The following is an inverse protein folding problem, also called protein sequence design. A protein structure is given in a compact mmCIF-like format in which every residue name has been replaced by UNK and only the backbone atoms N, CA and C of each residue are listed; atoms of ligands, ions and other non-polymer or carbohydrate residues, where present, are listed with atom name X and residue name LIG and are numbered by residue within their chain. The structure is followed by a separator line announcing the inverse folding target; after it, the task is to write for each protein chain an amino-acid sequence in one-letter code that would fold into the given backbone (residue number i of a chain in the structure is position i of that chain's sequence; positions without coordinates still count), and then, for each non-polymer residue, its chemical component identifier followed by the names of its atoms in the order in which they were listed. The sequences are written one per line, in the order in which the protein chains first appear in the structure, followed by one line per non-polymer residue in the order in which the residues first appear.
data_IF_808302975463
#
_entry.id   IF_808302975463
#
_cell.length_a   1.000
_cell.length_b   1.000
_cell.length_c   1.000
_cell.angle_alpha   90.00
_cell.angle_beta   90.00
_cell.angle_gamma   90.00
#
_symmetry.space_group_name_H-M   'P 1'
#
loop_
_entity.id
_entity.type
_entity.pdbx_description
1 polymer ?
#
# COMPACT_ATOMS: atom_id res chain seq x y z
N UNK A 1 -70.99 13.91 -43.58
CA UNK A 1 -70.58 13.24 -42.65
C UNK A 1 -69.22 13.48 -42.61
N UNK A 2 -68.52 13.96 -41.83
CA UNK A 2 -66.78 14.23 -42.26
C UNK A 2 -66.48 13.45 -40.32
N UNK A 3 -65.61 12.57 -40.86
CA UNK A 3 -64.92 12.07 -39.29
C UNK A 3 -63.92 12.70 -39.55
N UNK A 4 -63.52 12.93 -38.43
CA UNK A 4 -62.46 13.91 -37.67
C UNK A 4 -61.11 12.32 -36.99
N UNK A 5 -60.22 12.32 -37.67
CA UNK A 5 -59.08 11.36 -37.02
C UNK A 5 -58.37 12.36 -36.42
N UNK A 6 -58.17 11.88 -35.15
CA UNK A 6 -57.41 12.36 -33.70
C UNK A 6 -55.93 11.82 -33.93
N UNK A 7 -55.07 12.24 -34.46
CA UNK A 7 -53.66 11.71 -34.20
C UNK A 7 -52.73 11.89 -32.46
N UNK A 8 -53.32 10.78 -31.66
CA UNK A 8 -52.36 10.53 -30.67
C UNK A 8 -51.02 10.34 -30.64
N UNK A 9 -49.88 11.56 -30.63
CA UNK A 9 -48.34 11.70 -30.64
C UNK A 9 -48.02 10.98 -28.87
N UNK A 10 -47.15 9.85 -29.18
CA UNK A 10 -46.71 9.58 -27.85
C UNK A 10 -45.48 9.97 -27.66
N UNK A 11 -45.18 11.22 -26.65
CA UNK A 11 -43.71 11.60 -26.19
C UNK A 11 -42.90 10.95 -25.68
N UNK A 12 -41.99 9.57 -26.43
CA UNK A 12 -41.26 8.73 -25.36
C UNK A 12 -40.00 9.87 -25.05
N UNK A 13 -40.34 10.23 -23.55
CA UNK A 13 -39.45 10.71 -22.32
C UNK A 13 -38.25 9.26 -22.26
N UNK A 14 -37.33 9.52 -22.78
CA UNK A 14 -35.90 8.98 -22.63
C UNK A 14 -34.97 9.60 -21.52
N UNK A 15 -35.43 9.07 -20.81
CA UNK A 15 -34.29 9.55 -18.89
C UNK A 15 -32.82 8.41 -19.42
N UNK A 16 -32.38 9.44 -20.11
CA UNK A 16 -30.75 9.35 -19.99
C UNK A 16 -30.72 9.44 -18.60
N UNK A 17 -30.38 8.41 -18.29
CA UNK A 17 -29.47 8.30 -16.58
C UNK A 17 -27.84 8.39 -16.83
N UNK A 18 -27.87 9.07 -17.12
CA UNK A 18 -25.40 9.44 -16.69
C UNK A 18 -25.68 9.09 -15.18
N UNK A 19 -25.36 7.67 -15.88
CA UNK A 19 -24.35 6.74 -14.69
C UNK A 19 -22.99 7.56 -14.44
N UNK A 20 -22.74 8.97 -13.53
CA UNK A 20 -21.54 9.62 -12.99
C UNK A 20 -20.60 8.21 -12.26
N UNK A 21 -19.76 7.82 -13.35
CA UNK A 21 -18.74 6.68 -13.05
C UNK A 21 -18.06 7.42 -11.56
N UNK A 22 -17.85 7.12 -10.25
CA UNK A 22 -17.77 8.20 -9.13
C UNK A 22 -16.09 8.15 -9.80
N UNK A 23 -15.50 8.53 -10.10
CA UNK A 23 -13.80 8.50 -9.87
C UNK A 23 -13.25 7.86 -8.78
N UNK A 24 -13.10 6.64 -8.98
CA UNK A 24 -12.83 5.48 -7.64
C UNK A 24 -11.61 5.62 -7.58
N UNK A 25 -11.28 6.35 -6.24
CA UNK A 25 -10.02 6.29 -5.42
C UNK A 25 -9.85 5.02 -4.98
N UNK A 26 -8.49 5.12 -4.34
CA UNK A 26 -8.43 3.58 -3.74
C UNK A 26 -8.75 2.69 -2.76
N UNK A 27 -9.46 1.24 -2.77
CA UNK A 27 -10.57 0.83 -2.32
C UNK A 27 -10.60 0.57 -0.76
N UNK A 28 -11.68 1.29 -0.04
CA UNK A 28 -11.68 1.28 1.06
C UNK A 28 -11.22 0.36 1.92
N UNK A 29 -10.96 0.07 2.97
CA UNK A 29 -10.71 -1.15 4.19
C UNK A 29 -12.03 -1.33 5.23
N UNK A 30 -11.71 -2.63 5.54
CA UNK A 30 -12.90 -2.85 6.13
C UNK A 30 -13.08 -2.43 7.54
N UNK A 31 -14.24 -2.33 7.70
CA UNK A 31 -14.41 -0.78 8.98
C UNK A 31 -14.88 -0.02 8.68
N UNK A 32 -14.05 0.87 7.55
CA UNK A 32 -13.97 1.76 7.00
C UNK A 32 -14.80 2.25 5.34
N UNK A 33 -15.96 1.92 5.13
CA UNK A 33 -16.65 2.01 3.94
C UNK A 33 -16.60 2.80 2.79
N UNK A 34 -16.47 4.26 3.75
CA UNK A 34 -16.55 5.53 3.17
C UNK A 34 -14.99 6.24 2.76
N UNK A 35 -14.30 5.67 3.56
CA UNK A 35 -12.93 6.16 3.70
C UNK A 35 -12.30 5.20 2.29
N UNK A 36 -11.96 6.24 1.39
CA UNK A 36 -11.23 5.58 0.14
C UNK A 36 -9.75 5.51 0.54
N UNK A 37 -8.63 4.70 0.10
CA UNK A 37 -6.95 4.88 0.12
C UNK A 37 -6.91 5.37 -0.71
N UNK A 38 -6.79 6.69 0.10
CA UNK A 38 -6.34 8.23 -1.55
C UNK A 38 -7.32 8.58 -2.67
N UNK A 39 -7.06 9.61 -2.98
CA UNK A 39 -7.40 9.97 -4.31
C UNK A 39 -7.44 8.98 -5.99
N UNK A 40 -7.75 8.86 -6.63
CA UNK A 40 -7.45 8.12 -8.30
C UNK A 40 -5.91 8.38 -8.53
N UNK A 41 -5.59 9.61 -8.72
CA UNK A 41 -4.52 10.45 -8.70
C UNK A 41 -3.16 10.05 -8.00
N UNK A 42 -3.65 9.55 -6.73
CA UNK A 42 -2.41 9.08 -5.92
C UNK A 42 -1.28 8.14 -6.47
N UNK A 43 -0.17 8.14 -6.28
CA UNK A 43 0.78 7.13 -6.64
C UNK A 43 0.72 5.89 -6.80
N UNK A 44 -0.19 5.14 -5.39
CA UNK A 44 -0.26 4.47 -4.98
C UNK A 44 -1.46 3.39 -5.76
N UNK A 45 -2.39 4.28 -6.84
CA UNK A 45 -3.34 3.79 -7.46
C UNK A 45 -3.22 4.34 -8.63
N UNK A 46 -1.85 4.64 -9.33
CA UNK A 46 -1.46 4.89 -10.81
C UNK A 46 -1.06 4.02 -11.75
N UNK A 47 -1.64 3.36 -12.41
CA UNK A 47 -1.25 2.10 -13.40
C UNK A 47 -0.13 2.40 -14.20
N UNK A 48 0.98 0.84 -14.45
CA UNK A 48 1.72 1.21 -14.87
C UNK A 48 2.62 0.20 -15.81
N UNK A 49 1.54 -0.34 -16.33
CA UNK A 49 1.02 -1.77 -17.35
C UNK A 49 1.69 -1.05 -18.64
N UNK A 50 1.29 0.38 -18.60
CA UNK A 50 1.61 0.44 -20.42
C UNK A 50 3.16 1.73 -20.49
N UNK A 51 3.39 1.60 -19.14
CA UNK A 51 4.74 2.89 -18.96
C UNK A 51 6.38 1.70 -19.75
N UNK A 52 6.76 2.75 -20.40
CA UNK A 52 8.22 2.35 -20.90
C UNK A 52 9.18 1.12 -19.43
N UNK A 53 10.02 0.46 -20.13
CA UNK A 53 10.70 0.52 -19.14
C UNK A 53 11.90 1.37 -19.12
N UNK A 54 13.12 1.70 -17.63
CA UNK A 54 13.98 2.23 -17.33
C UNK A 54 14.81 2.11 -18.20
N UNK A 55 15.98 3.24 -18.54
CA UNK A 55 17.10 2.15 -19.21
C UNK A 55 18.10 1.66 -18.69
N UNK A 56 18.25 2.06 -16.90
CA UNK A 56 18.78 0.81 -15.83
C UNK A 56 17.67 0.08 -15.45
N UNK A 57 16.98 -0.69 -15.98
CA UNK A 57 16.06 -1.23 -15.31
C UNK A 57 16.93 -2.97 -15.18
N UNK A 58 17.34 -3.37 -16.53
CA UNK A 58 18.20 -4.68 -16.25
C UNK A 58 19.48 -4.30 -15.04
N UNK A 59 20.07 -3.78 -14.67
CA UNK A 59 21.24 -3.01 -13.77
C UNK A 59 20.59 -3.75 -12.02
N UNK A 60 19.27 -2.79 -12.24
CA UNK A 60 18.67 -2.45 -10.69
C UNK A 60 17.98 -3.83 -10.45
N UNK A 61 17.24 -4.82 -11.82
CA UNK A 61 17.03 -5.91 -11.00
C UNK A 61 17.84 -6.84 -10.75
N UNK A 62 19.02 -6.90 -11.39
CA UNK A 62 20.09 -7.97 -11.08
C UNK A 62 21.01 -7.52 -9.57
N UNK A 63 20.95 -6.29 -9.17
CA UNK A 63 21.74 -5.70 -7.99
C UNK A 63 20.23 -6.37 -6.68
N UNK A 64 19.35 -6.27 -7.00
CA UNK A 64 18.46 -7.19 -6.30
C UNK A 64 18.36 -8.47 -6.22
N UNK A 65 18.35 -9.22 -7.68
CA UNK A 65 18.93 -10.83 -7.21
C UNK A 65 17.66 -11.16 -8.54
N UNK A 66 18.42 -11.19 -9.67
CA UNK A 66 17.57 -11.59 -11.16
C UNK A 66 16.81 -13.46 -10.61
N UNK A 67 17.66 -14.50 -10.08
CA UNK A 67 17.10 -16.10 -9.44
C UNK A 67 16.16 -15.60 -8.12
N UNK A 68 16.13 -14.62 -7.22
CA UNK A 68 15.87 -14.73 -6.28
C UNK A 68 14.43 -14.78 -6.44
N UNK A 69 13.15 -14.86 -5.97
CA UNK A 69 12.22 -15.52 -5.67
C UNK A 69 11.00 -14.34 -5.03
N UNK A 70 9.76 -13.87 -5.96
CA UNK A 70 8.89 -13.13 -5.02
C UNK A 70 8.30 -14.29 -3.38
N UNK A 71 8.13 -13.24 -2.83
CA UNK A 71 7.90 -13.97 -1.21
C UNK A 71 6.73 -13.16 -0.68
N UNK A 72 5.64 -13.35 -0.67
CA UNK A 72 4.13 -12.41 0.01
C UNK A 72 4.77 -13.12 1.97
N UNK A 73 5.13 -11.87 2.36
CA UNK A 73 5.05 -11.52 3.68
C UNK A 73 3.83 -11.19 4.31
N UNK A 74 2.86 -12.07 3.85
CA UNK A 74 1.11 -12.37 4.86
C UNK A 74 0.79 -13.34 4.42
N UNK A 75 -0.39 -13.61 5.20
CA UNK A 75 -0.99 -14.84 5.21
C UNK A 75 -2.29 -15.09 6.09
N UNK A 76 -2.35 -16.11 6.34
CA UNK A 76 -3.51 -16.72 7.36
C UNK A 76 -2.79 -17.07 8.81
N UNK A 77 -2.96 -16.76 10.07
CA UNK A 77 -2.23 -17.40 11.12
C UNK A 77 -1.23 -17.11 11.95
N UNK A 78 -0.33 -17.30 12.39
CA UNK A 78 0.75 -16.70 13.36
C UNK A 78 2.21 -17.39 12.84
N UNK A 79 2.85 -16.41 12.99
CA UNK A 79 3.95 -16.90 12.69
C UNK A 79 4.86 -16.23 14.15
N UNK A 80 5.06 -17.09 15.05
CA UNK A 80 6.71 -16.62 16.24
C UNK A 80 5.58 -15.73 16.64
N UNK A 81 4.48 -16.17 16.86
CA UNK A 81 3.48 -15.98 18.29
C UNK A 81 2.79 -14.33 17.35
N UNK A 82 2.59 -13.90 16.45
CA UNK A 82 2.04 -12.75 15.85
C UNK A 82 1.69 -13.33 14.18
N UNK A 83 0.52 -12.66 13.97
CA UNK A 83 -0.45 -12.62 12.73
C UNK A 83 0.84 -12.34 11.52
N UNK A 84 0.61 -13.30 10.63
CA UNK A 84 1.32 -12.99 9.58
C UNK A 84 0.92 -11.77 8.46
N UNK A 85 1.86 -10.36 8.28
CA UNK A 85 1.68 -9.46 7.61
C UNK A 85 1.39 -7.93 8.66
N UNK A 86 1.30 -7.27 7.85
CA UNK A 86 1.27 -6.15 8.68
C UNK A 86 -0.34 -5.54 8.86
N UNK A 87 -1.00 -5.82 10.20
CA UNK A 87 -1.84 -5.66 10.63
C UNK A 87 -2.67 -3.71 10.78
N UNK A 88 -4.01 -4.00 10.16
CA UNK A 88 -4.78 -2.45 10.68
C UNK A 88 -5.76 -2.79 11.80
N UNK A 89 -5.67 -1.48 12.19
CA UNK A 89 -7.48 -1.28 13.09
C UNK A 89 -8.20 -0.50 12.61
N UNK A 90 -9.68 0.12 12.62
CA UNK A 90 -10.36 1.15 12.45
C UNK A 90 -11.01 1.68 13.48
N UNK A 91 -11.23 3.20 13.96
CA UNK A 91 -11.18 3.25 15.04
C UNK A 91 -12.43 4.75 14.99
N UNK A 92 -13.68 4.63 15.40
CA UNK A 92 -14.08 5.96 15.53
C UNK A 92 -13.13 7.71 15.98
N UNK A 93 -13.84 8.66 16.00
CA UNK A 93 -13.98 9.72 15.79
C UNK A 93 -13.82 10.07 17.74
N UNK A 94 -14.52 9.05 18.77
CA UNK A 94 -14.25 9.23 19.85
C UNK A 94 -13.31 8.29 20.21
N UNK A 95 -12.32 7.78 19.76
CA UNK A 95 -11.36 6.95 20.42
C UNK A 95 -10.46 8.14 20.98
N UNK A 96 -10.15 7.57 22.12
CA UNK A 96 -9.25 8.93 23.22
C UNK A 96 -7.88 8.96 22.52
N UNK A 97 -7.42 10.17 22.24
CA UNK A 97 -5.98 10.09 21.49
C UNK A 97 -4.97 10.58 22.41
N UNK A 98 -3.68 9.96 22.20
CA UNK A 98 -2.69 10.16 23.23
C UNK A 98 -1.41 10.19 22.36
N UNK A 99 -0.57 11.44 23.61
CA UNK A 99 0.85 11.74 22.99
C UNK A 99 1.56 10.29 22.69
N UNK A 100 2.56 10.36 21.93
CA UNK A 100 3.64 9.05 21.36
C UNK A 100 4.82 10.11 21.87
N UNK A 101 5.76 9.47 22.12
CA UNK A 101 7.26 10.12 22.53
C UNK A 101 7.82 9.03 21.29
N UNK A 102 8.33 9.68 20.23
CA UNK A 102 9.11 9.46 19.32
C UNK A 102 10.95 9.48 19.04
N UNK A 103 11.49 8.32 19.08
CA UNK A 103 12.82 8.68 18.52
C UNK A 103 13.40 9.07 17.29
N UNK A 104 12.71 8.97 16.59
CA UNK A 104 12.76 10.44 15.25
C UNK A 104 11.55 11.16 15.36
N UNK A 105 11.96 11.97 16.79
CA UNK A 105 10.73 13.06 16.75
C UNK A 105 10.87 14.42 16.10
N UNK A 106 11.71 14.50 15.16
CA UNK A 106 12.28 15.77 13.81
C UNK A 106 11.60 15.57 12.96
N UNK A 107 11.29 14.04 12.78
CA UNK A 107 10.64 13.41 11.14
C UNK A 107 9.21 12.35 11.15
N UNK A 108 8.83 12.81 12.90
CA UNK A 108 7.50 12.79 13.16
C UNK A 108 6.40 13.50 13.07
N UNK A 109 4.87 12.94 13.14
CA UNK A 109 3.71 14.11 13.40
C UNK A 109 3.37 13.61 14.88
N UNK A 110 3.49 14.83 15.51
CA UNK A 110 3.42 15.45 16.71
C UNK A 110 1.90 14.30 17.24
N UNK A 111 0.88 14.42 16.64
CA UNK A 111 -0.21 13.84 17.44
C UNK A 111 -1.07 14.78 17.37
N UNK A 112 -1.59 14.60 18.40
CA UNK A 112 -2.29 13.13 18.51
C UNK A 112 -2.71 11.90 18.09
N UNK A 113 -2.34 10.83 18.60
CA UNK A 113 -2.62 9.38 17.96
C UNK A 113 -4.13 8.74 18.41
N UNK A 114 -4.65 8.22 17.76
CA UNK A 114 -5.80 7.33 18.55
C UNK A 114 -5.95 5.88 18.67
N UNK A 115 -4.60 5.75 19.73
CA UNK A 115 -4.31 4.61 19.93
C UNK A 115 -5.19 3.86 20.80
N UNK A 116 -5.46 2.60 20.38
CA UNK A 116 -6.89 1.71 20.82
C UNK A 116 -5.92 0.64 22.01
N UNK A 117 -6.41 0.33 23.73
CA UNK A 117 -5.82 -0.34 24.78
C UNK A 117 -5.02 -1.45 23.87
N UNK A 118 -5.70 -2.33 22.89
CA UNK A 118 -5.90 -3.57 22.01
C UNK A 118 -5.68 -2.81 20.49
N UNK A 119 -4.79 -1.93 20.17
CA UNK A 119 -4.31 -2.14 18.98
C UNK A 119 -3.39 -3.41 18.09
N UNK A 120 -3.71 -3.69 17.61
CA UNK A 120 -3.18 -4.49 16.22
C UNK A 120 -0.96 -4.34 16.13
N UNK A 121 -0.54 -5.25 16.47
CA UNK A 121 0.79 -4.94 16.57
C UNK A 121 1.43 -5.92 15.25
N UNK A 122 2.12 -5.43 14.17
CA UNK A 122 2.54 -6.93 13.95
C UNK A 122 3.85 -7.89 14.64
N UNK A 123 4.58 -8.72 13.52
CA UNK A 123 4.34 -9.74 14.63
C UNK A 123 3.76 -9.86 16.36
N UNK A 124 2.66 -9.29 16.70
CA UNK A 124 1.97 -9.29 17.77
C UNK A 124 3.00 -7.80 19.11
N UNK A 125 2.19 -8.54 20.28
CA UNK A 125 2.99 -7.26 21.21
C UNK A 125 4.39 -7.79 21.89
N UNK A 126 4.46 -8.84 21.39
CA UNK A 126 5.98 -9.46 22.11
C UNK A 126 7.23 -9.36 20.79
N UNK A 127 6.68 -8.98 20.16
CA UNK A 127 7.24 -8.84 18.53
C UNK A 127 9.22 -7.94 19.01
N UNK A 128 9.98 -8.55 18.41
CA UNK A 128 11.24 -7.74 18.17
C UNK A 128 11.02 -7.48 16.82
N UNK A 129 10.48 -7.37 16.02
CA UNK A 129 10.84 -6.67 14.63
C UNK A 129 10.73 -5.56 14.45
N UNK A 130 9.41 -4.99 13.48
CA UNK A 130 9.30 -3.22 13.78
C UNK A 130 8.09 -2.94 13.97
N UNK A 131 7.45 -4.26 14.51
CA UNK A 131 6.29 -3.79 15.39
C UNK A 131 5.27 -3.07 14.89
N UNK A 132 5.23 -2.51 13.49
CA UNK A 132 4.01 -1.32 12.78
C UNK A 132 2.76 -2.01 13.56
N UNK A 133 2.24 -0.13 13.46
CA UNK A 133 0.86 -0.52 14.06
C UNK A 133 0.09 0.78 12.72
N UNK A 134 -0.88 0.21 12.19
CA UNK A 134 -1.36 0.99 11.70
C UNK A 134 -3.30 1.05 12.06
N UNK A 135 -3.86 2.58 11.60
CA UNK A 135 -4.87 3.13 12.51
C UNK A 135 -5.90 3.87 12.00
N UNK A 136 -6.62 3.66 11.31
CA UNK A 136 -7.61 4.14 10.23
C UNK A 136 -8.85 5.04 11.19
N UNK A 137 -8.59 6.38 11.68
CA UNK A 137 -10.46 7.10 11.82
C UNK A 137 -11.29 6.96 10.83
N UNK A 138 -12.14 6.29 10.90
CA UNK A 138 -13.17 6.06 9.95
C UNK A 138 -14.28 7.22 9.92
N UNK A 139 -14.27 8.61 10.55
CA UNK A 139 -14.98 9.18 10.63
C UNK A 139 -14.36 10.74 9.81
N UNK A 140 -12.90 10.34 10.30
CA UNK A 140 -12.03 11.69 9.70
C UNK A 140 -11.54 11.37 8.36
N UNK A 141 -11.59 9.86 8.29
CA UNK A 141 -10.73 9.54 6.96
C UNK A 141 -9.16 9.96 7.34
N UNK A 142 -8.78 9.87 8.09
CA UNK A 142 -7.27 9.89 8.40
C UNK A 142 -6.59 8.63 8.45
N UNK A 143 -5.31 8.09 8.14
CA UNK A 143 -4.59 6.86 8.31
C UNK A 143 -3.61 7.80 9.72
N UNK A 144 -3.33 7.14 10.78
CA UNK A 144 -2.16 6.98 11.94
C UNK A 144 -1.36 5.78 11.32
N UNK A 145 0.03 5.56 11.05
CA UNK A 145 0.76 5.00 11.23
C UNK A 145 2.11 4.98 11.85
N UNK A 146 2.29 4.10 12.95
CA UNK A 146 3.71 3.92 14.00
C UNK A 146 4.41 2.92 13.27
N UNK A 147 6.00 3.12 13.83
CA UNK A 147 7.16 2.52 13.57
C UNK A 147 7.37 1.81 14.69
N UNK A 148 7.84 1.04 15.22
CA UNK A 148 8.45 0.23 16.82
C UNK A 148 7.56 0.84 17.75
N UNK A 149 6.09 0.54 17.91
CA UNK A 149 5.34 0.93 18.52
C UNK A 149 5.26 0.08 20.28
N UNK A 150 5.51 0.74 21.50
CA UNK A 150 5.26 0.31 22.94
C UNK A 150 4.41 0.63 23.62
N UNK A 151 3.57 -0.27 24.02
CA UNK A 151 2.57 0.31 24.92
C UNK A 151 3.29 1.04 26.65
N UNK A 152 2.38 2.12 27.25
CA UNK A 152 3.27 2.42 28.24
C UNK A 152 3.63 1.37 28.92
N UNK A 153 4.69 1.71 30.29
CA UNK A 153 4.79 1.09 31.11
C UNK A 153 4.25 0.86 31.99
N UNK A 154 4.56 -0.05 33.24
CA UNK A 154 3.65 -0.21 34.16
C UNK A 154 3.61 1.60 35.01
N UNK A 155 2.81 2.61 35.69
CA UNK A 155 2.89 3.45 36.29
C UNK A 155 2.87 4.33 35.32
N UNK A 156 2.91 4.72 33.72
CA UNK A 156 2.72 5.35 32.76
C UNK A 156 1.59 5.60 31.51
N UNK A 157 1.13 6.93 31.13
CA UNK A 157 0.37 6.74 30.11
C UNK A 157 1.12 7.02 28.48
N UNK A 158 2.57 7.19 28.72
CA UNK A 158 2.82 7.24 27.58
C UNK A 158 3.36 6.57 26.78
N UNK A 159 3.06 6.46 25.40
CA UNK A 159 3.47 5.51 24.27
C UNK A 159 4.84 5.69 23.60
N UNK A 160 5.21 4.89 23.14
CA UNK A 160 6.66 5.10 22.78
C UNK A 160 6.70 4.26 21.33
N UNK A 161 7.02 4.78 20.29
CA UNK A 161 7.52 4.54 18.77
C UNK A 161 8.97 5.30 18.13
N UNK A 162 9.00 4.46 17.73
CA UNK A 162 10.53 4.86 16.55
C UNK A 162 10.11 6.19 16.10
N UNK A 163 8.83 6.10 15.17
CA UNK A 163 8.42 7.17 13.93
C UNK A 163 6.92 7.09 14.15
N UNK A 164 6.15 8.35 13.69
CA UNK A 164 5.09 8.36 13.66
C UNK A 164 4.36 9.07 12.15
N UNK A 165 3.48 8.98 11.27
CA UNK A 165 2.74 9.51 10.16
C UNK A 165 1.44 10.19 10.28
N UNK A 166 0.90 10.91 9.97
CA UNK A 166 -0.44 11.28 9.96
C UNK A 166 -0.99 11.69 8.64
N UNK A 167 -1.97 10.88 7.61
CA UNK A 167 -2.08 11.15 6.70
C UNK A 167 -3.51 11.61 6.46
N UNK A 168 -3.93 12.36 5.55
CA UNK A 168 -5.44 12.18 4.99
C UNK A 168 -5.78 12.06 3.49
N UNK A 169 -6.52 10.36 4.17
CA UNK A 169 -6.91 9.98 3.13
C UNK A 169 -7.67 10.58 1.32
N UNK A 170 -7.73 11.77 1.75
CA UNK A 170 -8.91 12.93 1.01
C UNK A 170 -7.63 13.43 0.04
N UNK A 171 -6.57 13.12 0.05
CA UNK A 171 -5.20 13.98 -0.24
C UNK A 171 -3.95 13.15 -0.93
N UNK A 172 -3.47 14.04 -1.64
CA UNK A 172 -2.52 13.74 -2.35
C UNK A 172 -0.87 14.29 -1.38
N UNK A 173 -1.41 14.75 -0.42
CA UNK A 173 -0.23 15.76 0.32
C UNK A 173 0.81 14.64 0.29
N UNK A 174 2.30 15.13 0.60
CA UNK A 174 3.24 14.00 0.27
C UNK A 174 3.74 14.57 2.14
N UNK A 175 4.72 14.10 2.38
CA UNK A 175 5.28 14.39 3.69
C UNK A 175 6.64 15.58 3.26
N UNK A 176 7.03 16.22 4.49
CA UNK A 176 8.14 17.01 3.91
C UNK A 176 9.41 16.42 3.40
N UNK A 177 10.16 16.83 2.59
CA UNK A 177 11.47 16.16 2.00
C UNK A 177 12.33 15.86 3.21
N UNK A 178 12.73 14.58 3.10
CA UNK A 178 13.73 14.11 3.43
C UNK A 178 12.71 13.34 4.56
N UNK A 179 11.87 13.23 5.15
CA UNK A 179 11.33 12.79 6.32
C UNK A 179 10.35 11.34 6.15
N UNK A 180 11.11 10.96 7.05
CA UNK A 180 10.83 9.03 7.60
C UNK A 180 9.56 9.45 7.19
N UNK A 181 8.54 7.83 7.27
CA UNK A 181 7.39 7.79 8.15
C UNK A 181 6.75 6.08 8.88
N UNK A 182 6.14 5.72 8.96
CA UNK A 182 6.27 4.33 9.39
C UNK A 182 7.12 3.54 8.45
N UNK A 183 7.22 3.97 7.20
CA UNK A 183 7.86 3.33 6.76
C UNK A 183 9.05 4.11 6.12
N UNK A 184 10.29 3.53 5.81
CA UNK A 184 11.82 4.51 5.46
C UNK A 184 11.32 5.02 4.46
N UNK A 185 10.99 4.78 3.16
CA UNK A 185 10.63 5.63 1.75
C UNK A 185 10.14 6.94 2.49
N UNK A 186 9.44 6.77 3.07
CA UNK A 186 8.88 7.92 3.73
C UNK A 186 7.40 8.12 3.09
N UNK A 187 6.61 6.71 2.93
CA UNK A 187 5.42 6.59 2.31
C UNK A 187 4.57 5.91 3.35
N UNK A 188 3.28 6.31 3.05
CA UNK A 188 2.20 5.07 3.87
C UNK A 188 2.34 3.99 3.26
N UNK A 189 2.02 2.49 4.67
CA UNK A 189 1.87 1.65 4.53
C UNK A 189 0.70 0.96 4.02
N UNK A 190 -0.20 1.62 4.56
CA UNK A 190 -2.07 0.19 4.27
C UNK A 190 -2.54 0.25 2.91
N UNK A 191 -2.05 1.48 2.50
CA UNK A 191 -2.45 1.67 0.72
C UNK A 191 -1.15 0.87 -0.47
N UNK A 192 -0.02 0.28 0.29
CA UNK A 192 0.71 -0.84 -0.43
C UNK A 192 0.47 -1.87 -0.14
N UNK A 193 -0.20 -2.44 1.09
CA UNK A 193 -0.89 -3.66 1.50
C UNK A 193 -1.63 -4.45 0.42
N UNK A 194 -1.68 -5.73 0.23
CA UNK A 194 -2.16 -6.77 -0.30
C UNK A 194 -3.53 -7.11 0.51
N UNK A 195 -4.76 -6.71 0.29
CA UNK A 195 -5.48 -7.06 1.60
C UNK A 195 -6.58 -7.74 0.68
N UNK A 196 -7.22 -9.29 1.74
CA UNK A 196 -7.87 -10.15 0.94
C UNK A 196 -9.14 -9.71 0.44
N UNK A 197 -9.97 -8.34 1.24
CA UNK A 197 -11.27 -8.24 1.01
C UNK A 197 -11.42 -7.54 -0.51
N UNK A 198 -10.44 -7.40 -0.70
CA UNK A 198 -9.82 -6.81 -2.22
C UNK A 198 -10.49 -7.62 -3.07
N UNK A 199 -10.11 -9.10 -3.12
CA UNK A 199 -10.20 -9.98 -3.41
C UNK A 199 -11.96 -10.23 -4.27
N UNK A 200 -12.81 -10.11 -3.04
CA UNK A 200 -14.13 -9.66 -3.16
C UNK A 200 -15.03 -9.16 -3.93
N UNK A 201 -13.95 -8.01 -4.80
CA UNK A 201 -14.27 -6.58 -4.91
C UNK A 201 -13.46 -6.93 -6.86
N UNK A 202 -13.17 -8.07 -7.34
CA UNK A 202 -12.85 -7.62 -8.13
C UNK A 202 -11.15 -8.12 -8.48
N UNK A 203 -10.11 -7.70 -7.18
CA UNK A 203 -8.57 -7.69 -7.05
C UNK A 203 -8.21 -6.47 -6.70
N UNK A 204 -7.01 -7.07 -6.63
CA UNK A 204 -5.77 -5.66 -6.02
C UNK A 204 -5.96 -4.61 -7.24
N UNK A 205 -6.51 -2.99 -6.72
CA UNK A 205 -6.58 -2.47 -7.71
C UNK A 205 -5.13 -1.04 -7.23
N UNK A 206 -4.40 -1.59 -6.86
CA UNK A 206 -3.52 -0.72 -6.78
C UNK A 206 -1.68 -1.28 -6.60
N UNK A 207 -0.80 -0.04 -6.51
CA UNK A 207 0.73 -0.70 -6.10
C UNK A 207 0.94 -1.79 -4.87
N UNK A 208 1.86 -2.50 -4.68
CA UNK A 208 1.91 -3.37 -3.67
C UNK A 208 3.33 -2.38 -2.63
N UNK A 209 3.54 -2.15 -1.78
CA UNK A 209 4.67 -2.09 -0.93
C UNK A 209 5.45 -3.23 -0.73
N UNK A 210 6.77 -2.92 -1.66
CA UNK A 210 7.67 -4.24 -0.98
C UNK A 210 9.44 -3.67 -0.88
N UNK A 211 10.15 -5.14 -0.44
CA UNK A 211 11.23 -4.51 0.36
C UNK A 211 12.22 -4.63 -0.32
N UNK A 212 13.88 -4.27 -0.13
CA UNK A 212 15.02 -4.80 -0.95
C UNK A 212 16.00 -4.95 -0.15
N UNK A 213 17.16 -5.88 0.15
CA UNK A 213 18.59 -5.72 1.15
C UNK A 213 18.76 -4.00 0.76
N UNK A 214 18.92 -3.85 -0.06
CA UNK A 214 20.04 -2.52 -0.46
C UNK A 214 19.47 -1.94 -1.17
N UNK A 215 19.53 -0.32 -1.10
CA UNK A 215 18.88 0.34 -2.01
C UNK A 215 20.23 1.62 -1.89
N UNK A 216 20.08 2.49 -2.79
CA UNK A 216 21.38 3.91 -3.07
C UNK A 216 20.74 4.58 -2.08
N UNK A 217 21.73 5.54 -1.59
CA UNK A 217 21.76 7.24 -0.96
C UNK A 217 20.21 7.98 -2.20
N UNK A 218 19.24 7.73 -2.43
CA UNK A 218 18.43 8.77 -2.91
C UNK A 218 17.00 7.87 -2.77
N UNK A 219 16.41 8.77 -3.43
CA UNK A 219 14.49 8.56 -3.52
C UNK A 219 13.87 9.33 -4.81
N UNK A 220 13.03 8.72 -5.06
CA UNK A 220 12.64 9.35 -6.50
C UNK A 220 10.75 9.22 -5.85
N UNK A 221 10.04 10.08 -6.55
CA UNK A 221 8.95 10.28 -6.72
C UNK A 221 8.06 8.43 -6.35
N UNK A 222 6.89 8.93 -5.51
CA UNK A 222 6.70 8.98 -4.37
C UNK A 222 7.46 9.67 -3.25
N UNK A 223 8.21 8.75 -3.24
CA UNK A 223 8.84 8.78 -1.93
C UNK A 223 9.77 9.92 -1.09
N UNK A 224 9.78 10.36 -0.04
CA UNK A 224 10.21 10.91 0.73
C UNK A 224 11.96 11.51 1.26
N UNK A 225 12.17 10.10 1.60
CA UNK A 225 13.56 9.93 2.31
C UNK A 225 13.95 8.49 1.76
N UNK A 226 15.20 8.57 2.22
CA UNK A 226 16.21 7.40 1.67
C UNK A 226 16.68 6.57 3.19
N UNK A 227 17.01 5.37 3.25
CA UNK A 227 17.64 5.11 3.95
C UNK A 227 18.48 4.20 4.27
N UNK A 228 19.62 4.68 3.44
CA UNK A 228 20.65 3.99 3.27
C UNK A 228 22.58 5.03 2.68
N UNK A 229 23.10 4.89 2.97
CA UNK A 229 24.13 5.81 2.59
C UNK A 229 25.30 5.52 1.32
N UNK A 230 24.92 3.78 0.80
CA UNK A 230 25.42 3.13 -0.19
C UNK A 230 25.11 4.23 -1.75
N UNK A 231 26.20 4.50 -2.23
CA UNK A 231 26.40 5.18 -3.64
C UNK A 231 26.41 4.31 -5.04
N UNK A 232 26.23 3.19 -4.92
CA UNK A 232 26.13 1.83 -6.25
C UNK A 232 24.50 2.82 -7.18
N UNK A 233 25.30 3.40 -8.37
CA UNK A 233 23.84 3.68 -8.92
C UNK A 233 23.24 2.62 -9.90
N UNK A 234 23.89 1.17 -9.74
CA UNK A 234 22.89 0.15 -9.82
C UNK A 234 21.55 -0.53 -8.66
N UNK A 235 21.87 -0.13 -7.64
CA UNK A 235 20.94 0.11 -6.21
C UNK A 235 19.79 0.42 -6.64
N UNK A 236 18.63 -0.11 -6.26
CA UNK A 236 17.42 0.88 -6.25
C UNK A 236 17.31 2.01 -5.58
N UNK A 237 16.24 3.02 -5.68
CA UNK A 237 16.44 4.20 -5.10
C UNK A 237 14.97 3.60 -3.91
N UNK A 238 14.63 4.09 -3.09
CA UNK A 238 13.39 4.69 -1.97
C UNK A 238 12.35 5.18 -3.52
N UNK A 239 11.14 4.46 -3.35
CA UNK A 239 10.71 4.98 -4.29
C UNK A 239 10.27 4.55 -5.72
N UNK A 240 11.08 3.97 -6.23
CA UNK A 240 11.39 3.14 -7.80
C UNK A 240 10.55 2.26 -7.41
N UNK A 241 9.50 1.73 -9.03
CA UNK A 241 8.37 1.65 -8.95
C UNK A 241 8.83 -0.06 -10.60
N UNK A 242 8.46 -1.30 -9.82
CA UNK A 242 8.52 -2.17 -10.60
C UNK A 242 7.34 -2.78 -10.97
N UNK A 243 7.42 -3.80 -12.07
CA UNK A 243 6.17 -4.42 -13.07
C UNK A 243 6.70 -5.48 -13.41
N UNK A 244 6.03 -6.65 -12.81
CA UNK A 244 5.65 -7.81 -13.24
C UNK A 244 5.65 -7.71 -15.45
N UNK A 245 6.11 -8.26 -15.70
CA UNK A 245 6.39 -8.16 -17.33
C UNK A 245 5.10 -8.86 -17.91
N UNK A 246 4.78 -8.04 -19.07
CA UNK A 246 3.44 -8.78 -19.54
C UNK A 246 3.87 -10.30 -20.10
N UNK A 247 4.63 -10.64 -20.58
CA UNK A 247 5.09 -11.69 -21.19
C UNK A 247 5.04 -12.70 -20.23
N UNK A 248 4.88 -12.54 -19.07
CA UNK A 248 5.14 -13.82 -17.73
C UNK A 248 3.92 -14.06 -17.77
N UNK A 249 3.38 -15.98 -17.73
CA UNK A 249 2.04 -16.50 -18.09
C UNK A 249 1.47 -16.86 -16.54
N UNK A 250 1.17 -15.96 -15.90
CA UNK A 250 0.09 -16.26 -14.81
C UNK A 250 -1.13 -17.28 -14.66
N UNK A 251 -1.70 -17.36 -15.98
CA UNK A 251 -2.73 -18.59 -16.02
C UNK A 251 -2.54 -19.79 -14.96
N UNK A 252 -1.37 -20.18 -15.24
CA UNK A 252 -1.51 -21.35 -14.12
C UNK A 252 -1.53 -21.60 -12.74
N UNK A 253 -1.58 -19.77 -11.96
CA UNK A 253 -1.31 -20.03 -10.21
C UNK A 253 -2.52 -19.81 -9.96
N UNK A 254 -3.15 -20.04 -8.86
CA UNK A 254 -3.96 -20.17 -8.25
C UNK A 254 -4.70 -18.87 -8.06
N UNK A 255 -6.17 -18.78 -7.66
CA UNK A 255 -6.71 -17.50 -7.46
C UNK A 255 -6.20 -16.48 -7.13
N UNK A 256 -6.18 -16.74 -5.84
CA UNK A 256 -5.24 -16.07 -4.98
C UNK A 256 -3.83 -14.98 -5.23
N UNK A 257 -2.53 -15.71 -6.01
CA UNK A 257 -1.41 -15.50 -6.26
C UNK A 257 -2.28 -14.57 -7.39
N UNK A 258 -3.06 -15.68 -8.26
CA UNK A 258 -3.20 -14.94 -9.62
C UNK A 258 -3.68 -13.45 -9.92
N UNK A 259 -4.78 -13.13 -8.30
CA UNK A 259 -4.82 -11.67 -8.10
C UNK A 259 -3.66 -10.72 -7.61
N UNK A 260 -2.45 -11.47 -6.73
CA UNK A 260 -1.90 -10.31 -6.64
C UNK A 260 -0.70 -10.00 -7.73
N UNK A 261 -0.66 -11.15 -8.72
CA UNK A 261 0.08 -11.23 -9.85
C UNK A 261 -0.43 -10.46 -11.02
N UNK A 262 -1.91 -10.15 -10.84
CA UNK A 262 -2.44 -9.12 -12.06
C UNK A 262 -2.42 -7.61 -11.55
N UNK A 263 -2.41 -7.41 -10.10
CA UNK A 263 -2.05 -6.58 -9.37
C UNK A 263 -0.54 -5.86 -10.01
N UNK A 264 0.41 -6.67 -9.89
CA UNK A 264 1.76 -6.31 -9.96
C UNK A 264 1.99 -6.60 -11.42
N UNK A 265 1.43 -7.01 -12.85
CA UNK A 265 1.13 -6.35 -13.79
C UNK A 265 1.06 -4.62 -14.36
N UNK A 266 -0.43 -4.12 -13.17
CA UNK A 266 -0.88 -3.25 -13.96
C UNK A 266 -0.78 -2.12 -13.36
N UNK A 267 -0.33 -2.30 -11.76
CA UNK A 267 0.26 -1.56 -11.16
C UNK A 267 1.71 -1.27 -10.17
N UNK A 268 2.01 -2.36 -10.43
CA UNK A 268 3.41 -2.77 -10.08
C UNK A 268 3.67 -3.00 -8.78
N UNK A 269 4.78 -2.74 -7.99
CA UNK A 269 5.07 -2.81 -6.54
C UNK A 269 6.49 -1.45 -6.78
N UNK A 270 5.67 -1.04 -5.32
CA UNK A 270 7.06 0.75 -4.96
C UNK A 270 8.44 -0.18 -3.67
N UNK A 271 9.40 0.29 -4.18
CA UNK A 271 10.45 0.07 -3.07
C UNK A 271 9.91 1.22 -1.67
N UNK A 272 9.86 0.57 -0.76
CA UNK A 272 9.06 1.42 0.16
C UNK A 272 9.94 1.18 1.77
N UNK A 273 10.80 0.45 1.45
CA UNK A 273 11.63 -0.06 2.94
C UNK A 273 13.28 -0.76 2.48
N UNK A 274 14.14 -0.97 3.18
CA UNK A 274 15.23 -1.95 3.41
C UNK A 274 14.75 -3.14 4.14
N UNK A 275 14.63 -4.25 3.52
CA UNK A 275 14.06 -5.48 4.29
C UNK A 275 14.77 -6.54 3.55
N UNK A 276 13.99 -7.93 3.41
CA UNK A 276 14.36 -9.30 2.58
C UNK A 276 14.19 -8.78 1.62
N UNK A 277 14.68 -9.34 0.18
CA UNK A 277 14.71 -8.86 -1.53
C UNK A 277 13.24 -9.93 -1.96
N UNK A 278 12.56 -9.15 -2.84
CA UNK A 278 11.36 -9.49 -3.23
C UNK A 278 10.54 -9.75 -2.24
N UNK A 279 10.36 -9.56 -1.13
CA UNK A 279 9.24 -9.51 -0.40
C UNK A 279 8.33 -8.60 -0.42
N UNK A 280 6.56 -8.92 -0.44
CA UNK A 280 5.86 -7.87 -0.91
C UNK A 280 4.96 -8.07 0.63
N UNK A 281 4.47 -7.13 0.79
CA UNK A 281 3.82 -7.19 2.00
C UNK A 281 2.00 -6.76 1.88
N UNK A 282 1.24 -7.35 3.16
CA UNK A 282 -0.12 -7.25 2.98
C UNK A 282 -0.54 -7.80 4.24
N UNK A 283 -1.88 -7.35 4.68
CA UNK A 283 -2.67 -7.59 5.79
C UNK A 283 -3.05 -8.81 6.27
N UNK A 284 -2.93 -9.82 7.32
CA UNK A 284 -3.20 -10.57 7.77
C UNK A 284 -4.57 -10.68 7.24
N UNK A 285 -5.16 -12.60 7.28
CA UNK A 285 -6.35 -12.63 6.90
C UNK A 285 -6.39 -13.88 7.09
N UNK A 286 -7.58 -14.71 8.36
CA UNK A 286 -8.03 -15.94 8.09
C UNK A 286 -7.92 -16.43 7.02
N UNK A 287 -8.72 -15.94 5.88
CA UNK A 287 -9.39 -15.99 4.34
C UNK A 287 -8.12 -16.24 3.69
N UNK A 288 -6.73 -16.17 3.60
CA UNK A 288 -5.81 -16.16 2.59
C UNK A 288 -5.45 -17.59 2.62
N UNK A 289 -5.00 -18.25 1.51
CA UNK A 289 -4.58 -19.65 1.59
C UNK A 289 -3.14 -19.39 1.40
N UNK A 290 -2.46 -19.91 2.09
CA UNK A 290 -1.18 -19.87 2.44
C UNK A 290 -0.89 -20.90 1.48
N UNK A 291 -0.96 -21.88 0.82
CA UNK A 291 -0.71 -22.48 -0.34
C UNK A 291 -1.19 -22.27 -1.20
N UNK A 292 -1.77 -20.89 -1.64
CA UNK A 292 -1.90 -20.32 -3.31
C UNK A 292 -1.20 -19.29 -2.88
N UNK A 293 -0.60 -18.30 -1.69
CA UNK A 293 0.09 -17.92 -1.61
C UNK A 293 1.78 -17.85 -1.64
N UNK A 294 2.13 -19.18 -1.38
CA UNK A 294 3.56 -19.62 -1.54
C UNK A 294 3.89 -20.11 -2.79
N UNK A 295 2.94 -20.37 -3.89
CA UNK A 295 3.16 -20.60 -5.37
C UNK A 295 3.87 -19.23 -6.19
N UNK A 296 3.97 -17.86 -5.15
CA UNK A 296 4.29 -16.68 -6.00
C UNK A 296 5.99 -16.75 -5.91
N UNK A 297 6.34 -17.61 -4.71
CA UNK A 297 8.14 -18.28 -4.79
C UNK A 297 7.74 -18.94 -6.12
N UNK A 298 6.99 -19.38 -6.86
CA UNK A 298 7.68 -19.31 -8.68
C UNK A 298 8.29 -17.97 -9.61
N UNK A 299 7.67 -17.23 -9.34
CA UNK A 299 7.79 -15.86 -9.86
C UNK A 299 9.51 -15.66 -9.43
N UNK A 300 10.88 -15.51 -10.15
CA UNK A 300 11.64 -14.88 -10.24
C UNK A 300 11.73 -13.56 -10.58
N UNK A 301 13.00 -12.74 -9.68
CA UNK A 301 13.26 -11.15 -10.05
C UNK A 301 13.75 -11.21 -11.39
N UNK A 302 14.08 -12.09 -12.31
CA UNK A 302 14.11 -11.66 -13.61
C UNK A 302 12.67 -11.48 -14.40
N UNK A 303 11.70 -11.58 -13.50
CA UNK A 303 10.16 -11.74 -14.41
C UNK A 303 10.06 -10.30 -14.36
N UNK A 304 10.85 -9.19 -13.40
CA UNK A 304 9.86 -7.84 -13.05
C UNK A 304 11.20 -6.84 -14.05
N UNK A 305 10.59 -5.73 -14.31
CA UNK A 305 10.86 -4.65 -14.35
C UNK A 305 11.20 -3.63 -13.78
N UNK A 306 11.81 -2.40 -13.97
CA UNK A 306 11.99 -0.91 -13.50
C UNK A 306 11.19 -0.36 -14.63
N UNK A 307 10.28 0.44 -14.19
CA UNK A 307 9.55 1.39 -15.21
C UNK A 307 10.07 2.64 -15.11
N UNK A 308 9.97 3.27 -15.94
CA UNK A 308 10.36 4.99 -16.41
C UNK A 308 8.77 5.19 -15.47
N UNK A 309 8.33 6.15 -14.78
CA UNK A 309 7.45 7.08 -14.23
C UNK A 309 7.62 7.94 -14.43
N UNK A 310 8.51 8.92 -15.31
CA UNK A 310 8.55 10.55 -15.35
C UNK A 310 7.93 11.18 -16.14
N UNK A 311 6.61 10.72 -17.20
CA UNK A 311 5.38 10.92 -17.58
C UNK A 311 3.62 10.69 -16.72
N UNK A 312 4.28 10.10 -15.58
CA UNK A 312 3.42 10.12 -14.64
C UNK A 312 3.11 11.31 -14.00
N UNK A 313 1.80 11.68 -13.61
CA UNK A 313 1.47 12.68 -12.76
C UNK A 313 1.85 12.92 -11.02
N UNK A 314 2.92 14.18 -10.95
CA UNK A 314 3.51 13.68 -9.10
C UNK A 314 2.18 14.45 -8.48
N UNK A 315 1.20 14.38 -7.98
CA UNK A 315 0.45 15.05 -7.26
C UNK A 315 0.78 14.96 -6.17
N UNK A 316 0.69 16.01 -5.09
CA UNK A 316 1.12 16.43 -4.27
C UNK A 316 2.42 16.52 -3.85
N UNK A 317 3.48 16.37 -4.90
CA UNK A 317 4.85 16.61 -5.23
C UNK A 317 5.86 18.15 -5.18
#
# INVERSE_FOLDING_TARGET
MRRASVCLALAACVLVGGMLAAAAGGRPVQGAPHCQLFPKSNSWNQRVDKLPVAANSGAIVRSIGTDKRLHPDFGAGLYAGGPIGIPYTTVSKHQHKVHVKFDYAGESDKGPYPIPKNVPIEGGRKSSGDRHALIVDRDSCRLYELYSLYPPPSGSSTWRAGSGAIWSLKSNHLRPRTWTSADAAGLPILPGLARYEELKHGGIDHALRFTVRRTRRAFVYPARHQASDLTDPSLPRMGERLRLKASFDISRFPSQARAVLKALKRYGMIVADNGSDWYISGAPSSHWSNDQLHTLGQVPGSAFDVVDTSSLPHPGG
#
